data_IF_812601813304
#
_entry.id   IF_812601813304
#
_cell.length_a   1.000
_cell.length_b   1.000
_cell.length_c   1.000
_cell.angle_alpha   90.00
_cell.angle_beta   90.00
_cell.angle_gamma   90.00
#
_symmetry.space_group_name_H-M   'P 1'
#
loop_
_entity.id
_entity.type
_entity.pdbx_description
1 polymer ?
#
# COMPACT_ATOMS: atom_id res chain seq x y z
N UNK A 1 -27.77 3.37 -4.48
CA UNK A 1 -26.96 5.08 -4.31
C UNK A 1 -26.00 5.01 -5.20
N UNK A 2 -25.41 6.21 -5.64
CA UNK A 2 -23.96 6.57 -6.09
C UNK A 2 -22.79 6.42 -5.23
N UNK A 3 -21.90 6.96 -5.94
CA UNK A 3 -20.22 6.75 -5.24
C UNK A 3 -20.59 7.78 -3.78
N UNK A 4 -20.93 9.25 -4.29
CA UNK A 4 -21.77 9.91 -3.34
C UNK A 4 -22.17 9.52 -2.08
N UNK A 5 -23.27 9.53 -2.53
CA UNK A 5 -24.53 8.56 -1.30
C UNK A 5 -23.42 7.49 -0.53
N UNK A 6 -22.70 6.60 -0.84
CA UNK A 6 -22.30 5.90 -0.06
C UNK A 6 -21.07 6.73 1.26
N UNK A 7 -20.61 7.46 0.36
CA UNK A 7 -20.18 8.45 1.45
C UNK A 7 -20.33 9.22 2.13
N UNK A 8 -21.59 9.94 1.73
CA UNK A 8 -21.92 10.77 2.24
C UNK A 8 -23.03 9.71 3.68
N UNK A 9 -23.09 8.28 3.65
CA UNK A 9 -23.63 7.59 4.43
C UNK A 9 -22.98 7.79 5.46
N UNK A 10 -21.51 7.43 5.05
CA UNK A 10 -20.09 7.02 6.07
C UNK A 10 -20.08 8.07 7.05
N UNK A 11 -20.20 9.24 6.12
CA UNK A 11 -20.26 10.54 7.09
C UNK A 11 -21.03 10.97 8.21
N UNK A 12 -22.53 10.34 7.86
CA UNK A 12 -23.72 10.91 8.73
C UNK A 12 -23.41 9.71 9.52
N UNK A 13 -23.56 8.44 9.69
CA UNK A 13 -23.16 7.19 10.44
C UNK A 13 -21.76 6.92 11.12
N UNK A 14 -21.18 7.45 10.95
CA UNK A 14 -20.00 7.38 11.40
C UNK A 14 -19.44 7.81 13.11
N UNK A 15 -18.38 7.04 13.10
CA UNK A 15 -18.04 7.69 14.70
C UNK A 15 -18.26 9.58 15.28
N UNK A 16 -18.59 9.93 16.34
CA UNK A 16 -18.67 11.47 16.21
C UNK A 16 -17.08 11.34 17.15
N UNK A 17 -15.99 12.48 16.51
CA UNK A 17 -14.51 12.46 17.28
C UNK A 17 -13.61 13.31 16.42
N UNK A 18 -13.20 13.85 17.56
CA UNK A 18 -12.11 14.82 16.99
C UNK A 18 -11.12 14.67 15.92
N UNK A 19 -10.92 13.23 15.30
CA UNK A 19 -10.06 13.27 14.22
C UNK A 19 -10.92 13.07 12.73
N UNK A 20 -11.60 14.21 12.77
CA UNK A 20 -12.41 14.33 11.38
C UNK A 20 -11.71 14.50 10.50
N UNK A 21 -11.40 13.38 9.67
CA UNK A 21 -10.34 13.32 8.07
C UNK A 21 -10.95 14.26 7.14
N UNK A 22 -10.80 15.06 6.58
CA UNK A 22 -11.50 16.25 5.74
C UNK A 22 -11.81 15.19 4.68
N UNK A 23 -12.96 14.92 4.04
CA UNK A 23 -13.56 14.46 3.53
C UNK A 23 -13.03 14.45 1.78
N UNK A 24 -12.64 16.10 1.84
CA UNK A 24 -12.08 16.50 0.28
C UNK A 24 -10.48 15.83 0.11
N UNK A 25 -9.83 15.97 1.48
CA UNK A 25 -8.64 15.22 1.39
C UNK A 25 -8.55 13.91 0.99
N UNK A 26 -9.23 13.19 1.28
CA UNK A 26 -10.04 11.33 1.59
C UNK A 26 -9.91 11.65 -0.01
N UNK A 27 -10.98 12.22 -0.66
CA UNK A 27 -11.30 12.12 -2.13
C UNK A 27 -9.91 12.46 -3.17
N UNK A 28 -9.18 13.24 -2.71
CA UNK A 28 -7.78 14.07 -3.39
C UNK A 28 -6.59 13.08 -3.52
N UNK A 29 -6.86 12.06 -2.20
CA UNK A 29 -5.60 10.89 -2.01
C UNK A 29 -5.91 10.12 -2.37
N UNK A 30 -7.40 9.61 -2.70
CA UNK A 30 -7.72 8.17 -3.67
C UNK A 30 -7.66 8.72 -4.93
N UNK A 31 -7.85 9.50 -5.00
CA UNK A 31 -8.43 10.39 -6.62
C UNK A 31 -10.14 9.74 -7.30
N UNK A 32 -10.85 9.56 -6.52
CA UNK A 32 -12.23 9.39 -6.60
C UNK A 32 -13.19 10.36 -6.33
N UNK A 33 -12.85 11.46 -6.55
CA UNK A 33 -13.54 12.86 -7.44
C UNK A 33 -14.24 12.57 -8.37
N UNK A 34 -13.73 12.53 -9.76
CA UNK A 34 -14.62 11.95 -10.69
C UNK A 34 -15.27 10.60 -10.78
N UNK A 35 -15.48 9.91 -9.50
CA UNK A 35 -16.19 8.91 -9.30
C UNK A 35 -17.76 9.29 -8.82
N UNK A 36 -17.79 10.18 -8.12
CA UNK A 36 -18.81 10.61 -6.63
C UNK A 36 -20.54 10.14 -7.54
N UNK A 37 -20.44 10.38 -9.01
CA UNK A 37 -22.03 10.71 -9.32
C UNK A 37 -21.97 9.19 -10.58
N UNK A 38 -21.31 8.29 -10.40
CA UNK A 38 -21.17 6.96 -10.90
C UNK A 38 -21.37 5.70 -9.77
N UNK A 39 -22.55 4.91 -10.17
CA UNK A 39 -22.83 3.64 -9.67
C UNK A 39 -21.64 2.62 -9.51
N UNK A 40 -21.95 2.11 -7.73
CA UNK A 40 -20.46 0.96 -7.49
C UNK A 40 -20.65 -0.39 -8.70
N UNK A 41 -21.46 -0.45 -9.25
CA UNK A 41 -21.47 -1.36 -10.63
C UNK A 41 -21.07 -0.93 -11.45
N UNK A 42 -20.75 -0.08 -11.99
CA UNK A 42 -20.15 0.57 -13.04
C UNK A 42 -18.44 1.09 -12.62
N UNK A 43 -17.79 0.33 -11.81
CA UNK A 43 -16.75 0.44 -11.18
C UNK A 43 -16.07 -0.10 -11.52
N UNK A 44 -14.66 -0.36 -12.33
CA UNK A 44 -13.50 -1.07 -11.88
C UNK A 44 -12.79 -1.90 -10.67
N UNK A 45 -12.36 -2.93 -10.89
CA UNK A 45 -12.23 -3.69 -9.23
C UNK A 45 -11.12 -2.13 -8.36
N UNK A 46 -10.11 -1.87 -9.02
CA UNK A 46 -9.40 -0.61 -8.02
C UNK A 46 -10.29 0.58 -8.24
N UNK A 47 -10.82 0.76 -8.76
CA UNK A 47 -11.85 2.15 -8.52
C UNK A 47 -12.42 1.46 -7.09
N UNK A 48 -13.63 0.42 -7.14
CA UNK A 48 -14.27 -0.15 -6.15
C UNK A 48 -13.47 -0.32 -4.49
N UNK A 49 -12.61 -0.40 -5.09
CA UNK A 49 -11.45 -0.51 -3.78
C UNK A 49 -11.07 0.45 -3.55
N UNK A 50 -10.68 1.73 -4.06
CA UNK A 50 -9.86 3.08 -3.65
C UNK A 50 -11.86 3.58 -2.75
N UNK A 51 -12.71 3.53 -3.39
CA UNK A 51 -13.81 3.61 -2.95
C UNK A 51 -14.44 3.27 -1.37
N UNK A 52 -14.16 2.25 -1.44
CA UNK A 52 -14.19 0.98 -0.32
C UNK A 52 -13.42 1.79 0.69
N UNK A 53 -12.29 2.17 0.78
CA UNK A 53 -11.14 2.97 1.61
C UNK A 53 -11.72 3.99 1.91
N UNK A 54 -12.00 4.92 1.08
CA UNK A 54 -12.88 6.13 1.08
C UNK A 54 -14.03 5.81 2.06
N UNK A 55 -14.44 5.06 1.83
CA UNK A 55 -16.20 4.72 2.89
C UNK A 55 -15.84 4.47 4.63
N UNK A 56 -14.67 3.77 4.68
CA UNK A 56 -14.30 3.47 5.77
C UNK A 56 -13.59 4.43 6.59
N UNK A 57 -12.62 5.42 6.15
CA UNK A 57 -12.22 6.53 6.55
C UNK A 57 -12.94 7.16 7.24
N UNK A 58 -14.01 7.87 5.75
CA UNK A 58 -15.32 9.04 6.49
C UNK A 58 -16.13 8.35 7.50
N UNK A 59 -16.02 7.29 7.79
CA UNK A 59 -16.87 6.30 8.72
C UNK A 59 -15.95 6.97 10.66
N UNK A 60 -14.63 7.97 10.36
CA UNK A 60 -13.95 8.34 11.76
C UNK A 60 -13.34 6.85 11.92
N UNK A 61 -12.78 6.04 12.04
CA UNK A 61 -12.46 5.06 12.59
C UNK A 61 -11.34 5.24 13.28
N UNK A 62 -10.69 4.61 14.46
CA UNK A 62 -9.74 4.86 15.28
C UNK A 62 -8.71 3.80 14.87
N UNK A 63 -8.68 2.77 14.24
CA UNK A 63 -7.69 2.00 13.29
C UNK A 63 -8.82 2.04 11.51
N UNK A 64 -7.83 1.85 10.93
CA UNK A 64 -8.43 1.29 9.63
C UNK A 64 -7.77 -0.17 9.36
N UNK A 65 -8.40 -1.35 9.49
CA UNK A 65 -7.92 -2.94 8.86
C UNK A 65 -8.11 -3.28 7.14
N UNK A 66 -7.20 -3.60 6.58
CA UNK A 66 -7.19 -3.73 5.44
C UNK A 66 -6.98 -5.42 5.32
N UNK A 67 -8.34 -6.25 5.06
CA UNK A 67 -7.57 -7.99 4.85
C UNK A 67 -7.76 -8.16 3.52
N UNK A 68 -6.48 -8.51 2.59
CA UNK A 68 -6.17 -8.57 1.53
C UNK A 68 -6.72 -7.51 0.57
N UNK A 69 -6.47 -6.69 0.32
CA UNK A 69 -7.26 -5.95 0.15
C UNK A 69 -6.90 -5.73 -1.54
N UNK A 70 -5.68 -6.31 -1.76
CA UNK A 70 -5.48 -6.03 -3.37
C UNK A 70 -5.35 -7.75 -4.41
N UNK A 71 -5.77 -8.86 -2.97
CA UNK A 71 -5.48 -9.98 -3.30
C UNK A 71 -6.58 -10.44 -4.93
N UNK A 72 -7.74 -9.94 -5.20
CA UNK A 72 -8.18 -10.03 -6.13
C UNK A 72 -8.08 -9.17 -7.86
N UNK A 73 -6.93 -8.50 -7.67
CA UNK A 73 -6.57 -7.83 -8.74
C UNK A 73 -5.30 -8.67 -9.08
N UNK A 74 -5.08 -8.26 -10.77
CA UNK A 74 -3.93 -8.33 -11.34
C UNK A 74 -2.68 -7.29 -11.26
N UNK A 75 -1.57 -8.06 -11.23
CA UNK A 75 -0.34 -7.24 -11.04
C UNK A 75 -0.25 -5.44 -11.57
N UNK A 76 -1.00 -5.40 -13.12
CA UNK A 76 -1.39 -4.00 -13.26
C UNK A 76 -2.13 -3.20 -12.65
N UNK A 77 -2.85 -3.78 -12.11
CA UNK A 77 -4.03 -2.86 -11.37
C UNK A 77 -3.62 -2.40 -9.69
N UNK A 78 -2.89 -3.68 -9.04
CA UNK A 78 -2.21 -3.32 -7.98
C UNK A 78 -1.33 -2.01 -8.11
N UNK A 79 -0.21 -2.75 -9.40
CA UNK A 79 0.69 -1.44 -9.42
C UNK A 79 -0.29 0.45 -9.81
N UNK A 80 -1.59 0.12 -9.73
CA UNK A 80 -2.16 1.76 -10.13
C UNK A 80 -2.59 1.74 -8.89
N UNK A 81 -3.40 0.98 -7.55
CA UNK A 81 -3.75 0.91 -6.35
C UNK A 81 -2.59 1.56 -5.38
N UNK A 82 -1.55 0.99 -5.43
CA UNK A 82 -0.27 1.08 -4.41
C UNK A 82 -0.23 2.52 -4.06
N UNK A 83 0.32 3.22 -5.46
CA UNK A 83 0.75 4.94 -4.60
C UNK A 83 -0.47 5.80 -4.14
N UNK A 84 -1.76 5.06 -3.87
CA UNK A 84 -2.77 5.83 -3.53
C UNK A 84 -3.07 4.88 -1.88
N UNK A 85 -2.63 3.83 -1.96
CA UNK A 85 -2.39 3.83 -0.28
C UNK A 85 -1.21 4.02 0.49
N UNK A 86 0.13 4.68 -0.63
CA UNK A 86 1.28 4.96 -0.29
C UNK A 86 0.91 6.59 0.69
N UNK A 87 0.07 7.06 0.03
CA UNK A 87 -0.28 8.42 0.17
C UNK A 87 -1.24 7.87 1.34
N UNK A 88 -2.26 7.46 0.71
CA UNK A 88 -2.63 7.11 2.36
C UNK A 88 -2.12 6.98 3.95
N UNK A 89 -1.19 6.22 3.51
CA UNK A 89 -0.29 5.83 5.06
C UNK A 89 0.31 7.22 5.44
N UNK A 90 0.96 7.98 4.33
CA UNK A 90 1.31 9.20 4.53
C UNK A 90 1.34 10.00 5.37
N UNK A 91 -0.02 10.57 4.89
CA UNK A 91 -1.11 10.96 5.25
C UNK A 91 -1.97 11.17 6.38
N UNK A 92 -2.84 10.30 6.24
CA UNK A 92 -3.70 9.63 7.28
C UNK A 92 -3.22 9.63 8.83
N UNK A 93 -4.08 10.67 9.63
CA UNK A 93 -3.65 10.32 11.45
C UNK A 93 -3.93 8.98 11.69
N UNK A 94 -5.15 7.88 11.23
CA UNK A 94 -5.39 6.58 11.47
C UNK A 94 -4.16 5.96 11.50
N UNK A 95 -3.94 5.00 12.20
CA UNK A 95 -3.30 3.74 11.68
C UNK A 95 -3.90 2.62 10.88
N UNK A 96 -3.33 2.44 10.31
CA UNK A 96 -3.77 1.27 9.26
C UNK A 96 -3.05 -0.13 9.62
N UNK A 97 -3.40 -1.32 10.00
CA UNK A 97 -3.46 -2.47 9.86
C UNK A 97 -3.67 -3.02 8.66
N UNK A 98 -2.73 -3.28 8.14
CA UNK A 98 -2.29 -4.37 6.38
C UNK A 98 -2.05 -5.28 6.75
N UNK A 99 -3.21 -6.48 6.26
CA UNK A 99 -2.79 -8.26 6.09
C UNK A 99 -2.80 -8.20 4.64
N UNK A 100 -1.46 -8.64 4.27
CA UNK A 100 -1.37 -9.85 3.10
C UNK A 100 0.17 -10.47 3.05
N UNK A 101 -0.25 -11.15 2.36
CA UNK A 101 0.77 -12.66 1.71
C UNK A 101 1.75 -11.91 1.21
N UNK A 102 1.43 -10.87 0.14
CA UNK A 102 2.71 -10.39 -0.78
C UNK A 102 3.59 -9.51 0.21
N UNK A 103 4.78 -10.36 0.04
CA UNK A 103 5.96 -9.30 0.59
C UNK A 103 5.84 -8.05 -0.18
N UNK A 104 6.08 -7.94 -1.73
CA UNK A 104 6.17 -6.84 -2.00
C UNK A 104 5.26 -5.30 -1.59
N UNK A 105 4.48 -6.00 -1.42
CA UNK A 105 3.09 -5.12 -0.68
C UNK A 105 3.36 -4.52 0.54
N UNK A 106 3.96 -5.75 1.45
CA UNK A 106 4.36 -5.46 2.79
C UNK A 106 5.49 -4.59 3.23
N UNK A 107 6.58 -4.56 2.41
CA UNK A 107 7.76 -4.36 2.15
C UNK A 107 7.54 -2.56 1.23
N UNK A 108 6.79 -2.77 1.12
CA UNK A 108 6.16 -0.95 0.29
C UNK A 108 5.28 -0.28 1.50
N UNK A 109 4.96 -0.59 2.42
CA UNK A 109 3.29 -0.44 2.83
C UNK A 109 3.95 -0.18 4.28
N UNK A 110 4.45 -0.66 4.84
CA UNK A 110 4.86 -1.07 6.16
C UNK A 110 5.60 -0.50 7.01
N UNK A 111 5.76 0.17 8.00
CA UNK A 111 6.46 0.73 9.21
C UNK A 111 6.89 -0.64 9.57
N UNK A 112 6.14 -1.56 10.24
CA UNK A 112 6.20 -3.02 10.97
C UNK A 112 5.52 -3.66 10.59
N UNK A 113 6.33 -5.08 10.46
CA UNK A 113 5.79 -6.45 10.31
C UNK A 113 5.75 -7.30 11.51
N UNK A 114 4.54 -7.59 11.38
CA UNK A 114 4.20 -8.69 12.11
C UNK A 114 4.02 -9.88 11.34
N UNK A 115 4.85 -11.53 10.89
CA UNK A 115 4.83 -12.88 10.56
C UNK A 115 4.46 -13.04 11.67
N UNK A 116 3.34 -13.65 11.36
CA UNK A 116 2.35 -14.71 11.93
C UNK A 116 2.04 -16.34 11.35
N UNK A 117 2.36 -17.54 12.05
CA UNK A 117 1.97 -18.65 11.19
C UNK A 117 1.35 -19.64 12.33
N UNK A 118 0.25 -20.53 11.51
CA UNK A 118 -0.52 -20.95 12.98
C UNK A 118 -1.23 -20.75 13.45
N UNK A 119 -1.28 -19.36 13.69
CA UNK A 119 -2.11 -18.37 14.46
C UNK A 119 -1.53 -17.79 15.66
N UNK A 120 0.34 -17.88 15.70
CA UNK A 120 1.44 -17.49 16.18
C UNK A 120 2.27 -16.53 15.72
N UNK A 121 2.06 -15.82 16.67
CA UNK A 121 3.55 -14.82 16.24
C UNK A 121 4.71 -15.04 16.20
N UNK A 122 5.42 -15.00 14.99
CA UNK A 122 6.60 -15.94 14.93
C UNK A 122 7.83 -15.03 14.93
N UNK A 123 7.66 -13.53 14.34
CA UNK A 123 8.49 -12.52 14.50
C UNK A 123 7.70 -10.87 14.13
N UNK A 124 8.22 -10.24 14.88
CA UNK A 124 8.32 -8.57 14.50
C UNK A 124 9.22 -7.90 14.03
N UNK A 125 9.43 -6.77 13.28
CA UNK A 125 10.49 -5.79 13.36
C UNK A 125 10.21 -5.52 12.17
N UNK A 126 11.06 -4.26 11.80
CA UNK A 126 11.02 -4.49 9.85
C UNK A 126 10.96 -4.77 8.87
N UNK A 127 10.44 -4.51 7.14
CA UNK A 127 10.48 -5.31 6.61
C UNK A 127 11.40 -5.94 6.28
N UNK A 128 12.60 -5.46 6.41
CA UNK A 128 14.04 -5.87 6.20
C UNK A 128 14.07 -6.90 7.02
N UNK A 129 13.69 -6.87 8.21
CA UNK A 129 14.87 -7.76 9.61
C UNK A 129 13.58 -9.15 9.29
N UNK A 130 12.31 -8.77 9.23
CA UNK A 130 11.32 -9.75 9.32
C UNK A 130 11.91 -10.96 7.86
N UNK A 131 11.85 -10.26 6.87
CA UNK A 131 11.88 -11.12 5.62
C UNK A 131 13.53 -11.06 4.93
N UNK A 132 15.02 -10.86 6.19
CA UNK A 132 15.92 -11.39 5.77
C UNK A 132 16.19 -12.76 6.97
N UNK A 133 15.51 -12.71 8.09
CA UNK A 133 14.98 -13.75 8.72
C UNK A 133 15.19 -15.61 7.54
N UNK A 134 16.08 -16.03 8.08
CA UNK A 134 16.46 -17.59 7.39
C UNK A 134 15.17 -18.28 8.06
N UNK A 135 14.26 -18.61 9.19
CA UNK A 135 13.65 -18.85 9.77
C UNK A 135 12.43 -18.52 9.15
N UNK A 136 11.96 -17.35 8.50
CA UNK A 136 10.63 -16.96 7.91
C UNK A 136 10.82 -16.88 5.99
N UNK A 137 11.95 -17.06 5.76
CA UNK A 137 11.94 -17.09 4.13
C UNK A 137 11.02 -18.69 3.92
N UNK A 138 11.63 -19.65 3.83
CA UNK A 138 10.86 -20.82 3.97
C UNK A 138 9.48 -21.17 3.50
N UNK A 139 8.42 -19.90 4.53
CA UNK A 139 7.43 -19.53 5.05
C UNK A 139 6.88 -19.06 4.21
N UNK A 140 7.20 -17.79 3.34
CA UNK A 140 6.94 -16.66 2.48
C UNK A 140 6.34 -17.47 0.71
N UNK A 141 7.20 -18.37 0.69
CA UNK A 141 7.35 -19.04 -0.37
C UNK A 141 8.14 -18.92 -1.28
N UNK A 142 8.47 -20.00 -2.24
CA UNK A 142 9.92 -19.41 -3.22
C UNK A 142 9.78 -18.16 -4.32
N UNK A 143 8.43 -18.57 -4.13
CA UNK A 143 8.30 -16.84 -5.88
C UNK A 143 8.35 -15.87 -4.42
N UNK A 144 8.11 -15.66 -3.82
CA UNK A 144 8.27 -14.58 -2.53
C UNK A 144 9.58 -14.35 -1.62
N UNK A 145 10.37 -15.82 -1.84
CA UNK A 145 11.95 -15.89 -1.41
C UNK A 145 12.51 -14.55 -2.42
N UNK A 146 12.94 -13.49 -1.50
CA UNK A 146 13.61 -12.50 -2.49
C UNK A 146 14.52 -11.60 -1.39
N UNK A 147 15.37 -11.41 -1.24
CA UNK A 147 16.37 -9.82 -0.15
C UNK A 147 15.68 -8.99 -0.72
N UNK A 148 15.28 -8.04 -0.12
CA UNK A 148 14.81 -6.88 -0.29
C UNK A 148 16.31 -5.64 0.34
N UNK A 149 16.76 -5.73 -0.65
CA UNK A 149 17.73 -4.56 -0.97
C UNK A 149 17.59 -3.14 -1.22
N UNK A 150 17.76 -2.40 0.07
CA UNK A 150 17.95 -0.70 -0.10
C UNK A 150 19.19 -0.45 -1.00
N UNK A 151 18.68 0.31 -2.07
CA UNK A 151 19.86 1.33 -3.04
C UNK A 151 19.51 2.79 -2.98
N UNK A 152 20.39 3.42 -3.45
CA UNK A 152 20.27 4.69 -3.72
C UNK A 152 20.51 4.89 -5.63
N UNK A 153 19.97 5.43 -5.97
CA UNK A 153 19.91 5.94 -7.73
C UNK A 153 21.19 6.73 -7.76
N UNK A 154 22.19 6.02 -8.18
CA UNK A 154 23.47 6.90 -8.27
C UNK A 154 23.12 7.39 -9.76
N UNK A 155 22.65 7.18 -11.14
CA UNK A 155 22.25 7.93 -12.28
C UNK A 155 21.18 6.64 -12.96
N UNK A 156 21.30 7.27 -14.26
CA UNK A 156 20.60 6.60 -15.68
C UNK A 156 21.51 6.41 -16.31
N UNK A 157 21.53 5.37 -17.03
CA UNK A 157 22.36 5.01 -18.49
C UNK A 157 21.58 5.42 -19.84
N UNK A 158 22.48 5.63 -20.29
CA UNK A 158 21.81 5.82 -22.20
C UNK A 158 21.38 4.66 -22.67
N UNK A 159 21.52 3.71 -22.19
CA UNK A 159 21.20 2.19 -23.20
C UNK A 159 19.71 1.77 -21.63
N UNK A 160 18.93 2.85 -21.13
CA UNK A 160 17.87 2.51 -20.66
C UNK A 160 18.00 1.64 -19.14
N UNK A 161 19.06 1.56 -18.83
CA UNK A 161 19.15 1.08 -17.55
C UNK A 161 19.52 2.49 -16.55
N UNK A 162 19.20 1.90 -15.25
CA UNK A 162 19.63 2.92 -14.37
C UNK A 162 20.35 1.74 -13.06
N UNK A 163 21.13 2.91 -12.91
CA UNK A 163 22.71 2.21 -12.27
C UNK A 163 22.42 2.49 -11.10
N UNK A 164 22.07 1.54 -9.64
CA UNK A 164 21.84 1.62 -7.88
C UNK A 164 23.30 1.35 -7.71
N UNK A 165 23.36 2.00 -5.94
CA UNK A 165 24.52 1.57 -5.62
C UNK A 165 23.65 0.96 -4.41
N UNK A 166 24.28 0.17 -4.00
CA UNK A 166 23.65 -0.83 -2.47
C UNK A 166 24.96 -1.05 -1.89
N UNK A 167 24.65 -1.57 -0.27
CA UNK A 167 25.88 -2.07 0.28
C UNK A 167 26.70 -3.31 -0.17
N UNK A 168 25.69 -4.09 -0.68
CA UNK A 168 26.76 -5.23 -1.53
C UNK A 168 27.26 -4.12 -3.06
N UNK A 169 27.28 -3.60 -3.14
CA UNK A 169 27.64 -3.11 -4.83
C UNK A 169 27.04 -2.40 -5.82
N UNK A 170 27.19 -1.88 -6.92
CA UNK A 170 26.65 -1.80 -8.22
C UNK A 170 25.04 -2.83 -8.79
N UNK A 171 23.86 -2.04 -8.68
CA UNK A 171 22.75 -3.25 -9.36
C UNK A 171 22.46 -2.31 -10.33
N UNK A 172 22.41 -2.78 -11.69
CA UNK A 172 21.89 -2.54 -12.76
C UNK A 172 20.79 -2.67 -12.84
N UNK A 173 19.30 -2.04 -12.91
CA UNK A 173 17.73 -2.21 -13.52
C UNK A 173 17.25 -1.71 -14.40
N UNK A 174 16.44 -1.95 -15.42
CA UNK A 174 15.45 -1.42 -16.48
C UNK A 174 15.51 0.03 -15.56
N UNK A 175 14.75 1.15 -16.50
CA UNK A 175 15.07 2.14 -16.08
C UNK A 175 13.61 3.07 -15.01
N UNK A 176 14.04 3.26 -14.14
CA UNK A 176 13.40 3.63 -13.05
C UNK A 176 12.47 4.88 -13.01
N UNK A 177 11.64 4.98 -12.86
CA UNK A 177 11.10 6.24 -12.95
C UNK A 177 11.39 7.03 -11.30
N UNK A 178 12.49 7.48 -11.21
CA UNK A 178 12.53 8.45 -10.50
C UNK A 178 14.05 9.02 -10.18
N UNK A 179 14.44 9.78 -9.00
CA UNK A 179 15.23 10.45 -9.15
C UNK A 179 16.47 9.93 -8.43
N UNK A 180 18.11 11.14 -9.36
CA UNK A 180 19.07 10.63 -8.75
C UNK A 180 19.13 11.11 -7.32
N UNK A 181 19.86 9.63 -6.64
CA UNK A 181 19.79 9.66 -5.29
C UNK A 181 18.91 10.00 -4.26
N UNK A 182 17.83 9.37 -4.63
CA UNK A 182 16.24 8.68 -4.12
C UNK A 182 16.79 7.25 -3.62
N UNK A 183 16.45 6.80 -2.64
CA UNK A 183 16.36 5.47 -1.65
C UNK A 183 15.30 4.90 -2.35
N UNK A 184 15.85 3.54 -3.04
CA UNK A 184 14.29 2.40 -3.41
C UNK A 184 14.69 0.83 -2.93
#
# INVERSE_FOLDING_TARGET
FSVQGNLEYALRYGRSGTGVTDPSEVLEILGIEHLLRRRPAGLSGGERQRVAIARALLSNPSILVMDEPLSALDDPRKAEILPYIERLRDHSKVPILYISHSVSEIARLSDQVVAIEGGCVIKTGSATDVFADPDIVPQLGLQSAGALLTATIERHEDDGLTKLQSTSGPIYLPRLDAEIGQIV
#
